data_IF_048756143914
#
_entry.id   IF_048756143914
#
_cell.length_a   1.000
_cell.length_b   1.000
_cell.length_c   1.000
_cell.angle_alpha   90.00
_cell.angle_beta   90.00
_cell.angle_gamma   90.00
#
_symmetry.space_group_name_H-M   'P 1'
#
loop_
_entity.id
_entity.type
_entity.pdbx_description
1 polymer ?
#
# COMPACT_ATOMS: atom_id res chain seq x y z
N UNK A 1 5.81 26.20 21.05
CA UNK A 1 6.23 24.64 20.01
C UNK A 1 5.01 24.39 19.05
N UNK A 2 5.28 24.60 17.54
CA UNK A 2 3.85 23.90 17.03
C UNK A 2 3.52 22.26 16.81
N UNK A 3 2.21 22.04 17.38
CA UNK A 3 2.01 20.66 17.14
C UNK A 3 1.97 19.84 15.93
N UNK A 4 2.37 18.85 16.29
CA UNK A 4 3.19 18.10 14.90
C UNK A 4 1.38 17.38 14.61
N UNK A 5 1.02 18.51 13.40
CA UNK A 5 -0.28 17.98 12.96
C UNK A 5 -0.35 16.64 12.22
N UNK A 6 -1.11 15.72 12.23
CA UNK A 6 -1.11 14.66 11.31
C UNK A 6 -1.04 15.04 9.76
N UNK A 7 -0.47 14.28 8.40
CA UNK A 7 -0.81 14.48 7.74
C UNK A 7 -1.72 14.94 6.81
N UNK A 8 -2.11 15.77 6.06
CA UNK A 8 -3.62 16.08 5.25
C UNK A 8 -3.06 15.18 4.10
N UNK A 9 -4.13 14.45 3.99
CA UNK A 9 -4.04 13.64 2.72
C UNK A 9 -5.36 13.91 1.55
N UNK A 10 -5.25 13.85 0.47
CA UNK A 10 -5.74 14.04 -0.39
C UNK A 10 -6.11 12.71 -0.82
N UNK A 11 -7.45 11.92 -0.76
CA UNK A 11 -8.16 10.82 -1.50
C UNK A 11 -8.87 10.85 -2.33
N UNK A 12 -8.13 10.13 -3.70
CA UNK A 12 -9.02 10.46 -5.22
C UNK A 12 -9.16 8.79 -5.74
N UNK A 13 -10.49 8.44 -5.70
CA UNK A 13 -10.81 7.25 -5.61
C UNK A 13 -11.26 7.01 -7.52
N UNK A 14 -11.03 5.60 -7.77
CA UNK A 14 -10.77 5.77 -9.05
C UNK A 14 -12.39 4.43 -9.19
N UNK A 15 -13.24 5.10 -9.35
CA UNK A 15 -15.20 4.18 -9.10
C UNK A 15 -15.01 3.08 -10.22
N UNK A 16 -14.10 3.87 -11.65
CA UNK A 16 -14.26 2.83 -12.67
C UNK A 16 -12.91 1.26 -12.33
N UNK A 17 -12.40 1.87 -11.79
CA UNK A 17 -10.86 0.47 -11.39
C UNK A 17 -10.89 0.35 -10.10
N UNK A 18 -11.25 0.99 -9.03
CA UNK A 18 -11.86 0.33 -7.44
C UNK A 18 -13.33 -0.40 -7.18
N UNK A 19 -13.04 -1.28 -6.12
CA UNK A 19 -14.38 -1.90 -5.66
C UNK A 19 -14.59 -1.03 -4.50
N UNK A 20 -16.40 -0.94 -4.01
CA UNK A 20 -16.47 -0.36 -2.59
C UNK A 20 -16.60 -1.06 -2.20
N UNK A 21 -15.78 -2.69 -2.20
CA UNK A 21 -15.86 -3.43 -0.69
C UNK A 21 -14.50 -3.54 -0.16
N UNK A 22 -13.64 -2.46 -0.31
CA UNK A 22 -12.39 -2.42 0.23
C UNK A 22 -12.50 -0.95 1.14
N UNK A 23 -13.73 -0.16 0.96
CA UNK A 23 -13.86 1.20 1.36
C UNK A 23 -13.75 1.48 2.35
N UNK A 24 -14.18 0.47 3.75
CA UNK A 24 -13.67 0.67 5.39
C UNK A 24 -12.07 0.59 5.76
N UNK A 25 -11.44 -0.65 4.97
CA UNK A 25 -10.24 -0.99 5.12
C UNK A 25 -9.37 -0.10 4.73
N UNK A 26 -9.74 0.84 3.90
CA UNK A 26 -8.99 2.07 2.97
C UNK A 26 -9.29 3.24 3.86
N UNK A 27 -9.62 3.33 4.42
CA UNK A 27 -9.77 4.18 5.54
C UNK A 27 -9.48 3.91 6.84
N UNK A 28 -9.53 3.00 6.81
CA UNK A 28 -8.47 2.22 8.11
C UNK A 28 -7.12 2.30 7.78
N UNK A 29 -6.75 2.22 6.60
CA UNK A 29 -5.26 2.10 6.42
C UNK A 29 -4.54 3.81 5.65
N UNK A 30 -5.08 4.69 5.85
CA UNK A 30 -5.15 6.26 5.09
C UNK A 30 -4.90 6.96 6.82
N UNK A 31 -5.71 6.26 7.74
CA UNK A 31 -5.86 6.84 9.20
C UNK A 31 -4.63 6.32 9.72
N UNK A 32 -3.71 5.31 9.72
CA UNK A 32 -2.42 4.91 10.03
C UNK A 32 -1.57 5.92 9.80
N UNK A 33 -1.63 6.00 8.54
CA UNK A 33 -0.47 7.63 7.26
C UNK A 33 -1.14 9.01 7.75
N UNK A 34 -2.37 9.34 7.91
CA UNK A 34 -2.78 10.84 8.39
C UNK A 34 -4.12 11.05 7.74
N UNK A 35 -4.74 12.20 7.98
CA UNK A 35 -5.90 13.01 8.37
C UNK A 35 -6.34 12.67 6.95
N UNK A 36 -7.48 12.06 5.93
CA UNK A 36 -8.24 12.35 4.74
C UNK A 36 -8.75 13.38 4.47
N UNK A 37 -8.46 14.14 4.38
CA UNK A 37 -8.75 15.97 4.35
C UNK A 37 -9.44 16.03 3.24
N UNK A 38 -9.28 15.45 2.13
CA UNK A 38 -10.15 15.33 1.26
C UNK A 38 -10.56 14.23 0.27
N UNK A 39 -11.84 13.85 0.06
CA UNK A 39 -12.14 12.89 -0.28
C UNK A 39 -13.07 12.46 -1.25
N UNK A 40 -12.52 12.33 -2.56
CA UNK A 40 -12.99 12.61 -3.96
C UNK A 40 -13.49 11.03 -4.29
N UNK A 41 -14.26 10.68 -5.49
CA UNK A 41 -14.69 9.69 -5.98
C UNK A 41 -14.66 9.85 -7.39
N UNK A 42 -14.43 9.45 -8.08
CA UNK A 42 -14.59 9.96 -9.78
C UNK A 42 -15.20 8.80 -10.50
N UNK A 43 -15.98 8.75 -11.24
CA UNK A 43 -17.07 7.87 -12.19
C UNK A 43 -18.58 8.11 -12.79
N UNK A 44 -18.80 7.46 -13.57
CA UNK A 44 -20.69 7.78 -13.93
C UNK A 44 -21.34 6.54 -12.92
N UNK A 45 -21.77 7.57 -11.69
CA UNK A 45 -22.73 7.33 -10.62
C UNK A 45 -23.99 7.62 -11.50
N UNK A 46 -24.33 7.54 -12.63
CA UNK A 46 -25.90 7.15 -12.99
C UNK A 46 -25.58 5.40 -13.56
N UNK A 47 -24.62 5.22 -13.52
CA UNK A 47 -24.29 3.35 -14.41
C UNK A 47 -24.59 2.52 -12.72
N UNK A 48 -25.37 1.52 -12.99
CA UNK A 48 -25.71 0.73 -12.33
C UNK A 48 -24.55 0.26 -11.42
N UNK A 49 -23.16 -0.15 -12.57
CA UNK A 49 -21.81 -0.65 -11.50
C UNK A 49 -21.62 -0.21 -10.56
N UNK A 50 -21.60 1.53 -10.60
CA UNK A 50 -21.65 2.28 -9.39
C UNK A 50 -22.49 2.57 -8.03
N UNK A 51 -23.72 1.51 -8.12
CA UNK A 51 -24.24 1.49 -6.85
C UNK A 51 -23.80 1.12 -5.69
N UNK A 52 -22.75 0.23 -5.72
CA UNK A 52 -22.18 0.47 -4.52
C UNK A 52 -21.73 1.16 -3.82
N UNK A 53 -20.94 1.52 -4.59
CA UNK A 53 -20.29 3.25 -4.44
C UNK A 53 -20.85 4.12 -3.68
N UNK A 54 -22.25 4.26 -4.41
CA UNK A 54 -23.12 5.32 -3.88
C UNK A 54 -24.19 4.86 -2.39
N UNK A 55 -24.05 3.57 -2.40
CA UNK A 55 -24.42 3.17 -0.99
C UNK A 55 -23.67 3.48 0.04
N UNK A 56 -22.36 3.53 0.13
CA UNK A 56 -21.07 4.05 1.02
C UNK A 56 -20.47 5.27 1.19
N UNK A 57 -20.90 6.69 -0.07
CA UNK A 57 -20.57 7.39 -0.17
C UNK A 57 -20.71 8.74 1.26
N UNK A 58 -22.07 8.62 1.55
CA UNK A 58 -22.29 9.59 2.59
C UNK A 58 -21.48 8.78 4.41
N UNK A 59 -21.72 7.72 4.04
CA UNK A 59 -21.20 7.10 5.52
C UNK A 59 -19.44 7.15 5.42
N UNK A 60 -18.53 7.19 4.55
CA UNK A 60 -17.20 7.94 4.44
C UNK A 60 -17.24 9.40 3.96
N UNK A 61 -17.96 9.82 4.31
CA UNK A 61 -18.12 11.79 3.45
C UNK A 61 -17.29 11.47 2.47
N UNK A 62 -17.66 11.09 1.67
CA UNK A 62 -16.88 10.74 0.26
C UNK A 62 -17.98 11.48 -0.64
N UNK A 63 -17.19 12.62 -0.88
CA UNK A 63 -17.73 13.42 -2.07
C UNK A 63 -18.06 13.14 -3.88
N UNK A 64 -18.96 13.02 -4.69
CA UNK A 64 -18.79 12.55 -5.69
C UNK A 64 -18.55 13.37 -7.16
N UNK A 65 -17.47 13.01 -8.25
CA UNK A 65 -17.55 13.66 -8.65
C UNK A 65 -18.11 13.05 -10.20
N UNK A 66 -19.34 13.53 -10.25
CA UNK A 66 -19.89 12.93 -11.48
C UNK A 66 -19.59 12.99 -13.30
N UNK A 67 -19.07 12.59 -13.61
CA UNK A 67 -18.78 12.90 -15.09
C UNK A 67 -20.00 11.31 -15.64
N UNK A 68 -20.31 11.91 -16.79
CA UNK A 68 -21.17 10.99 -18.05
C UNK A 68 -20.56 10.53 -19.32
N UNK A 69 -20.41 8.94 -19.11
CA UNK A 69 -19.73 8.43 -20.07
C UNK A 69 -20.84 8.66 -21.66
N UNK A 70 -20.43 9.77 -22.23
CA UNK A 70 -20.83 10.74 -23.48
C UNK A 70 -20.40 9.18 -24.77
N UNK A 71 -19.63 8.49 -24.50
CA UNK A 71 -19.03 7.44 -25.08
C UNK A 71 -18.18 6.69 -24.82
N UNK A 72 -18.79 5.25 -24.49
CA UNK A 72 -18.23 3.99 -23.49
C UNK A 72 -16.82 4.27 -23.77
N UNK A 73 -16.39 3.65 -23.02
CA UNK A 73 -14.27 3.89 -22.93
C UNK A 73 -13.79 5.00 -23.01
N UNK A 74 -14.23 5.81 -22.71
CA UNK A 74 -13.43 7.38 -22.62
C UNK A 74 -13.34 7.29 -21.40
N UNK A 75 -11.67 7.95 -20.95
CA UNK A 75 -10.87 8.23 -19.87
C UNK A 75 -11.55 9.90 -19.40
N UNK A 76 -12.82 9.93 -19.40
CA UNK A 76 -13.39 11.35 -18.62
C UNK A 76 -13.27 11.63 -17.29
N UNK A 77 -13.49 10.35 -16.59
CA UNK A 77 -13.32 10.06 -14.81
C UNK A 77 -11.77 10.37 -14.39
N UNK A 78 -10.68 9.80 -15.72
CA UNK A 78 -9.39 9.69 -15.43
C UNK A 78 -8.81 11.21 -15.16
N UNK A 79 -9.23 12.10 -16.69
CA UNK A 79 -8.92 13.23 -17.02
C UNK A 79 -9.22 14.24 -15.72
N UNK A 80 -10.62 14.56 -15.28
CA UNK A 80 -11.19 14.91 -14.05
C UNK A 80 -10.85 14.26 -12.93
N UNK A 81 -9.87 13.64 -12.63
CA UNK A 81 -9.59 13.03 -11.39
C UNK A 81 -7.63 13.93 -11.73
N UNK A 82 -7.64 13.32 -12.71
CA UNK A 82 -6.05 14.18 -13.32
C UNK A 82 -6.10 15.58 -12.87
N UNK A 83 -6.92 16.40 -13.69
CA UNK A 83 -7.21 17.92 -12.97
C UNK A 83 -7.05 18.16 -11.79
N UNK A 84 -8.13 17.33 -10.85
CA UNK A 84 -8.87 18.01 -9.94
C UNK A 84 -7.26 17.53 -8.66
N UNK A 85 -6.59 16.91 -9.02
CA UNK A 85 -5.23 16.63 -8.35
C UNK A 85 -4.09 17.28 -8.68
N UNK A 86 -4.35 17.93 -9.70
CA UNK A 86 -3.22 18.93 -9.81
C UNK A 86 -3.67 20.21 -9.37
N UNK A 87 -4.72 20.53 -9.29
CA UNK A 87 -5.49 21.85 -8.44
C UNK A 87 -4.98 21.46 -6.82
N UNK A 88 -5.40 20.55 -6.60
CA UNK A 88 -5.18 19.92 -5.02
C UNK A 88 -3.55 20.19 -4.79
N UNK A 89 -2.88 19.47 -5.73
CA UNK A 89 -1.15 19.65 -5.49
C UNK A 89 -0.61 21.35 -5.64
N UNK A 90 -1.40 22.06 -6.39
CA UNK A 90 -0.93 23.27 -6.48
C UNK A 90 -1.36 24.23 -5.24
N UNK A 91 -2.22 23.92 -4.46
CA UNK A 91 -3.17 24.57 -3.55
C UNK A 91 -1.92 24.67 -2.51
N UNK A 92 -1.10 24.07 -2.31
CA UNK A 92 0.01 23.87 -1.15
C UNK A 92 -0.46 23.07 -0.08
N UNK A 93 -1.87 22.90 -0.34
CA UNK A 93 -2.79 22.40 1.78
C UNK A 93 -2.13 20.99 1.92
N UNK A 94 -1.70 19.93 0.86
CA UNK A 94 -1.68 18.79 1.40
C UNK A 94 0.06 17.63 1.52
N UNK A 95 -0.13 17.34 2.42
CA UNK A 95 1.37 16.23 2.74
C UNK A 95 1.69 15.11 2.34
N UNK A 96 0.33 14.67 1.51
CA UNK A 96 0.30 13.66 0.84
C UNK A 96 -0.95 13.06 -0.27
N UNK A 97 -0.87 12.13 -1.26
CA UNK A 97 -2.00 12.18 -2.07
C UNK A 97 -2.41 10.54 -1.81
N UNK A 98 -3.43 10.12 -2.13
CA UNK A 98 -3.81 8.56 -1.90
C UNK A 98 -4.75 8.23 -3.12
N UNK A 99 -4.25 7.56 -4.28
CA UNK A 99 -4.56 7.25 -5.61
C UNK A 99 -4.87 6.23 -5.53
N UNK A 100 -6.71 5.72 -5.21
CA UNK A 100 -7.25 4.74 -5.47
C UNK A 100 -6.99 3.86 -6.97
N UNK A 101 -6.83 3.44 -7.43
CA UNK A 101 -6.58 2.77 -8.96
C UNK A 101 -5.75 1.72 -9.22
N UNK A 102 -6.58 0.46 -10.42
CA UNK A 102 -5.00 0.26 -10.61
C UNK A 102 -4.92 0.22 -12.59
N UNK A 103 -5.09 1.30 -12.62
CA UNK A 103 -4.85 1.79 -13.86
C UNK A 103 -3.28 2.25 -13.66
N UNK A 104 -2.65 2.12 -14.70
CA UNK A 104 -1.36 2.46 -15.51
C UNK A 104 -1.32 3.86 -15.55
N UNK A 105 -2.59 4.42 -16.46
CA UNK A 105 -2.56 5.95 -16.81
C UNK A 105 -2.13 6.87 -15.62
N UNK A 106 -2.40 6.19 -14.14
CA UNK A 106 -1.49 7.07 -13.38
C UNK A 106 -0.49 7.32 -13.00
N UNK A 107 0.32 6.36 -13.55
CA UNK A 107 1.44 7.09 -13.33
C UNK A 107 2.80 7.64 -13.39
N UNK A 108 2.18 8.89 -14.25
CA UNK A 108 2.97 10.04 -14.68
C UNK A 108 2.26 10.85 -13.77
N UNK A 109 0.95 11.06 -13.30
CA UNK A 109 0.58 11.80 -11.73
C UNK A 109 1.05 11.15 -10.86
N UNK A 110 1.28 10.32 -10.75
CA UNK A 110 1.78 10.27 -8.95
C UNK A 110 3.21 10.22 -9.42
N UNK A 111 4.08 10.50 -10.24
CA UNK A 111 5.64 10.69 -10.56
C UNK A 111 5.51 12.24 -10.50
N UNK A 112 4.32 12.81 -11.60
CA UNK A 112 4.49 14.32 -10.81
C UNK A 112 4.49 15.16 -9.78
N UNK A 113 3.32 14.70 -8.90
CA UNK A 113 2.95 14.93 -7.78
C UNK A 113 5.00 14.80 -6.64
N UNK A 114 5.42 13.47 -6.89
CA UNK A 114 6.43 13.06 -6.02
C UNK A 114 7.17 14.09 -6.64
N UNK A 115 7.39 14.75 -7.77
CA UNK A 115 8.49 15.63 -7.98
C UNK A 115 8.46 17.20 -7.48
N UNK A 116 7.29 17.40 -6.65
CA UNK A 116 6.91 18.65 -5.66
C UNK A 116 7.30 17.80 -4.05
N UNK A 117 7.97 16.78 -4.29
CA UNK A 117 8.53 16.55 -3.07
C UNK A 117 6.97 16.13 -1.82
N UNK A 118 6.22 15.67 -2.35
CA UNK A 118 4.76 15.05 -2.12
C UNK A 118 4.60 13.81 -1.72
N UNK A 119 4.25 13.05 -1.21
CA UNK A 119 4.53 11.59 -0.62
C UNK A 119 2.84 10.72 -1.50
N UNK A 120 3.16 10.26 -2.49
CA UNK A 120 2.15 9.45 -3.11
C UNK A 120 2.07 8.07 -2.25
N UNK A 121 0.81 7.81 -1.84
CA UNK A 121 0.03 6.36 -1.83
C UNK A 121 -0.74 5.51 -3.09
N UNK A 122 -0.29 4.80 -2.94
CA UNK A 122 -1.04 3.84 -4.12
C UNK A 122 -1.80 2.54 -3.84
N UNK A 123 -3.04 2.65 -4.09
CA UNK A 123 -3.90 1.44 -3.47
C UNK A 123 -4.80 0.89 -4.61
N UNK A 124 -4.60 -0.50 -5.49
CA UNK A 124 -4.95 -0.86 -6.28
C UNK A 124 -4.66 -2.43 -6.23
N UNK A 125 -5.12 -3.26 -6.98
CA UNK A 125 -5.41 -4.80 -7.18
C UNK A 125 -3.97 -5.32 -7.64
N UNK A 126 -3.55 -6.48 -7.53
CA UNK A 126 -2.34 -7.08 -7.35
C UNK A 126 -1.66 -7.56 -9.24
N UNK A 127 -2.90 -7.38 -9.75
CA UNK A 127 -2.30 -7.26 -11.15
C UNK A 127 -2.24 -5.54 -11.89
N UNK A 128 -2.00 -4.69 -10.83
CA UNK A 128 -1.06 -3.28 -11.00
C UNK A 128 -0.51 -2.85 -11.59
N UNK A 129 0.09 -2.62 -12.84
CA UNK A 129 1.47 -2.67 -13.53
C UNK A 129 3.03 -1.75 -12.48
N UNK A 130 4.33 -2.95 -12.30
CA UNK A 130 4.89 -2.49 -11.77
C UNK A 130 5.23 -0.65 -12.08
N UNK A 131 5.03 -0.18 -13.04
CA UNK A 131 5.50 1.26 -13.03
C UNK A 131 4.39 2.21 -12.17
N UNK A 132 3.57 2.02 -12.28
CA UNK A 132 2.70 2.76 -11.15
C UNK A 132 3.00 2.20 -9.81
N UNK A 133 3.31 1.12 -9.33
CA UNK A 133 3.59 0.43 -8.23
C UNK A 133 4.96 1.24 -7.74
N UNK A 134 5.67 1.38 -8.17
CA UNK A 134 7.23 1.81 -8.15
C UNK A 134 7.52 3.72 -8.58
N UNK A 135 6.21 4.19 -8.91
CA UNK A 135 5.87 5.43 -9.05
C UNK A 135 5.45 6.28 -7.72
N UNK A 136 4.68 5.25 -7.13
CA UNK A 136 4.15 5.26 -5.06
C UNK A 136 5.78 5.23 -4.56
N UNK A 137 5.39 6.21 -3.64
CA UNK A 137 6.13 5.97 -2.50
C UNK A 137 6.12 4.42 -1.86
N UNK A 138 4.87 4.76 -1.09
CA UNK A 138 4.28 3.33 -1.01
C UNK A 138 2.95 2.79 -1.95
N UNK A 139 2.84 1.54 -2.19
CA UNK A 139 1.72 0.61 -3.01
C UNK A 139 1.18 0.06 -1.98
N UNK A 140 -0.07 -0.09 -1.38
CA UNK A 140 -1.05 -1.04 -0.86
C UNK A 140 -2.23 -1.80 -1.50
N UNK A 141 -2.02 -2.82 -1.71
CA UNK A 141 -2.86 -3.88 -2.78
C UNK A 141 -4.51 -4.12 -1.86
N UNK A 142 -5.05 -3.84 -2.77
CA UNK A 142 -6.51 -3.96 -2.03
C UNK A 142 -6.70 -4.90 -1.55
N UNK A 143 -6.56 -5.87 -2.03
CA UNK A 143 -6.45 -7.71 -1.17
C UNK A 143 -6.10 -7.23 0.26
N UNK A 144 -5.61 -6.84 0.34
CA UNK A 144 -4.86 -6.77 2.36
C UNK A 144 -6.00 -5.97 3.03
N UNK A 145 -6.87 -5.06 2.27
CA UNK A 145 -7.77 -4.20 2.78
C UNK A 145 -9.23 -4.84 2.87
N UNK A 146 -9.45 -5.89 2.17
CA UNK A 146 -10.54 -6.63 2.88
C UNK A 146 -10.58 -7.31 4.05
N UNK A 147 -12.23 -7.37 4.48
CA UNK A 147 -12.26 -7.50 6.32
C UNK A 147 -11.72 -9.32 5.81
N UNK A 148 -11.02 -9.67 7.04
CA UNK A 148 -10.48 -10.55 7.51
C UNK A 148 -12.06 -11.22 8.36
N UNK A 149 -12.37 -12.36 7.62
CA UNK A 149 -13.78 -13.05 8.72
C UNK A 149 -13.36 -13.32 9.82
N UNK A 150 -13.62 -12.88 10.58
CA UNK A 150 -13.43 -13.19 12.03
C UNK A 150 -13.51 -14.45 12.53
N UNK A 151 -12.38 -15.92 12.76
CA UNK A 151 -12.28 -16.49 13.19
C UNK A 151 -11.76 -16.84 14.55
N UNK A 152 -12.97 -16.90 15.52
CA UNK A 152 -12.88 -17.12 16.66
C UNK A 152 -11.90 -18.30 17.00
N UNK A 153 -10.72 -18.26 17.69
CA UNK A 153 -10.05 -19.49 17.82
C UNK A 153 -8.69 -19.62 17.75
N UNK A 154 -8.28 -19.46 19.88
CA UNK A 154 -6.93 -19.75 19.51
C UNK A 154 -5.80 -20.44 18.77
N UNK A 155 -5.04 -20.63 18.15
CA UNK A 155 -3.62 -21.00 17.31
C UNK A 155 -4.33 -21.99 16.11
N UNK A 156 -5.08 -20.84 15.23
CA UNK A 156 -4.37 -21.33 13.54
C UNK A 156 -4.08 -20.07 12.71
N UNK A 157 -2.88 -20.68 12.27
CA UNK A 157 -2.42 -20.16 11.17
C UNK A 157 -3.23 -19.53 10.30
N UNK A 158 -3.47 -18.01 10.41
CA UNK A 158 -4.96 -17.82 9.20
C UNK A 158 -4.20 -17.29 8.27
N UNK A 159 -4.49 -18.45 7.28
CA UNK A 159 -4.67 -18.36 6.08
C UNK A 159 -5.71 -17.44 5.28
N UNK A 160 -5.58 -16.20 5.38
CA UNK A 160 -5.92 -15.19 4.59
C UNK A 160 -5.18 -15.85 3.05
N UNK A 161 -5.63 -16.08 2.05
CA UNK A 161 -5.76 -16.34 0.83
C UNK A 161 -4.91 -15.60 0.76
N UNK A 162 -2.87 -15.93 0.82
CA UNK A 162 -1.85 -15.14 0.58
C UNK A 162 -1.90 -14.74 -0.43
N UNK A 163 -2.22 -13.37 -1.20
CA UNK A 163 -1.57 -13.33 -2.54
C UNK A 163 -0.21 -13.96 -3.13
N UNK A 164 0.47 -14.08 -2.39
CA UNK A 164 2.21 -15.36 -2.42
C UNK A 164 2.59 -15.76 -1.00
N UNK A 165 3.29 -16.90 -1.78
CA UNK A 165 3.80 -17.79 -0.88
C UNK A 165 4.78 -17.04 0.20
N UNK A 166 4.97 -17.47 1.37
CA UNK A 166 6.27 -16.36 2.30
C UNK A 166 7.76 -16.59 1.49
N UNK A 167 8.18 -17.69 0.57
CA UNK A 167 9.18 -18.22 0.55
C UNK A 167 9.50 -16.99 -0.93
N UNK A 168 8.76 -16.13 -1.75
CA UNK A 168 8.78 -14.99 -2.27
C UNK A 168 9.05 -13.58 -1.97
N UNK A 169 9.27 -13.71 -0.48
CA UNK A 169 9.78 -12.59 0.25
C UNK A 169 11.28 -12.44 -0.01
N UNK A 170 11.66 -14.18 -0.02
CA UNK A 170 13.08 -13.88 0.20
C UNK A 170 14.25 -12.88 -0.13
N UNK A 171 13.88 -13.31 -1.87
CA UNK A 171 14.73 -12.66 -2.86
C UNK A 171 15.40 -10.78 -2.66
N UNK A 172 13.89 -10.04 -1.87
CA UNK A 172 13.62 -8.79 -2.21
C UNK A 172 14.39 -9.12 -0.45
N UNK A 173 13.94 -9.70 0.73
CA UNK A 173 15.12 -9.19 2.11
C UNK A 173 16.16 -9.95 1.92
N UNK A 174 16.76 -10.80 1.28
CA UNK A 174 18.33 -10.35 1.07
C UNK A 174 19.10 -9.78 0.16
N UNK A 175 18.12 -9.26 -0.53
CA UNK A 175 18.55 -7.91 -1.53
C UNK A 175 18.95 -6.57 -0.65
N UNK A 176 17.94 -6.15 0.39
CA UNK A 176 18.18 -5.68 1.33
C UNK A 176 19.25 -5.58 2.56
N UNK A 177 19.28 -6.91 2.73
CA UNK A 177 20.32 -7.32 3.94
C UNK A 177 21.77 -6.91 3.07
N UNK A 178 21.93 -7.57 1.98
CA UNK A 178 23.31 -7.53 1.52
C UNK A 178 23.54 -6.50 1.10
N UNK A 179 22.81 -5.23 0.64
CA UNK A 179 22.85 -3.91 0.53
C UNK A 179 23.06 -2.98 2.28
N UNK A 180 23.13 -3.49 3.25
CA UNK A 180 23.35 -2.85 5.16
C UNK A 180 24.59 -3.54 5.50
N UNK A 181 25.61 -2.39 5.51
CA UNK A 181 26.97 -3.08 6.42
C UNK A 181 27.00 -3.25 7.69
N UNK A 182 27.71 -4.23 7.68
CA UNK A 182 27.76 -4.66 9.13
C UNK A 182 29.31 -6.08 9.53
N UNK A 183 29.47 -5.97 10.63
CA UNK A 183 30.98 -6.11 10.51
C UNK A 183 30.45 -7.62 11.05
N UNK A 184 29.35 -8.16 12.07
CA UNK A 184 28.86 -9.85 12.41
C UNK A 184 27.93 -10.45 11.34
N UNK A 185 27.61 -9.36 10.07
CA UNK A 185 26.73 -10.13 9.28
C UNK A 185 25.07 -9.58 9.94
N UNK A 186 25.09 -9.15 11.08
CA UNK A 186 23.90 -9.35 11.39
C UNK A 186 23.45 -7.70 11.61
N UNK A 187 21.73 -7.24 11.46
CA UNK A 187 21.00 -6.24 10.94
C UNK A 187 20.00 -5.80 11.46
N UNK A 188 19.50 -4.99 12.73
CA UNK A 188 18.04 -4.85 13.25
C UNK A 188 17.14 -4.75 11.91
N UNK A 189 16.29 -6.01 12.76
CA UNK A 189 15.04 -6.29 11.71
C UNK A 189 14.28 -4.91 11.81
N UNK A 190 14.09 -3.78 12.31
CA UNK A 190 13.25 -2.54 12.01
C UNK A 190 14.09 -1.85 11.28
N UNK A 191 15.16 -1.95 10.85
CA UNK A 191 16.00 -0.96 10.05
C UNK A 191 16.08 -1.57 8.53
N UNK A 192 16.05 -3.02 8.56
CA UNK A 192 15.54 -3.73 7.14
C UNK A 192 14.19 -3.54 6.94
N UNK A 193 13.24 -3.50 8.06
CA UNK A 193 11.82 -2.98 7.91
C UNK A 193 11.70 -1.70 6.85
N UNK A 194 12.22 -0.70 7.31
CA UNK A 194 12.18 0.91 7.02
C UNK A 194 13.18 0.33 5.68
N UNK A 195 14.28 0.16 5.07
CA UNK A 195 14.86 -0.38 4.01
C UNK A 195 13.91 -0.95 2.95
N UNK A 196 13.01 -2.18 3.41
CA UNK A 196 12.41 -2.76 2.71
C UNK A 196 11.28 -1.52 2.36
N UNK A 197 10.46 -0.87 2.48
CA UNK A 197 9.85 0.28 2.62
C UNK A 197 9.80 1.30 1.51
N UNK A 198 11.30 1.47 1.67
CA UNK A 198 12.10 2.40 1.07
C UNK A 198 12.51 1.93 -0.87
N UNK A 199 12.84 0.55 -0.64
CA UNK A 199 13.31 -0.10 -2.08
C UNK A 199 12.21 -0.89 -2.60
N UNK A 200 11.18 -1.34 -1.90
CA UNK A 200 9.99 -2.08 -2.45
C UNK A 200 8.89 -1.74 -1.93
N UNK A 201 8.32 -0.72 -2.86
CA UNK A 201 6.99 0.16 -2.37
C UNK A 201 5.68 -0.04 -2.02
N UNK A 202 5.75 -1.63 -2.76
CA UNK A 202 4.45 -2.61 -2.54
C UNK A 202 4.78 -3.79 -1.64
N UNK A 203 5.88 -3.61 -0.80
CA UNK A 203 6.31 -5.11 0.52
C UNK A 203 5.45 -4.59 0.95
N UNK A 204 4.57 -5.55 1.78
CA UNK A 204 3.96 -5.38 2.90
C UNK A 204 3.65 -7.45 3.28
N UNK A 205 4.27 -7.40 4.59
CA UNK A 205 3.86 -9.11 5.05
C UNK A 205 2.45 -9.33 4.89
N UNK A 206 1.33 -8.54 4.93
CA UNK A 206 0.30 -8.97 4.93
C UNK A 206 0.04 -9.43 3.41
N UNK A 207 0.75 -9.09 2.26
CA UNK A 207 0.81 -9.88 1.41
C UNK A 207 1.00 -11.41 1.13
N UNK A 208 1.73 -11.71 2.16
CA UNK A 208 2.18 -13.08 2.24
C UNK A 208 1.52 -13.68 3.47
N UNK A 209 0.39 -13.17 3.94
CA UNK A 209 -0.36 -14.16 5.06
C UNK A 209 0.05 -13.46 6.14
N UNK A 210 1.24 -12.23 6.20
CA UNK A 210 1.99 -12.43 8.12
C UNK A 210 1.40 -10.58 8.58
N UNK A 211 1.11 -10.44 9.61
CA UNK A 211 0.83 -9.23 10.20
C UNK A 211 2.07 -8.40 11.07
N UNK A 212 3.28 -9.26 11.12
CA UNK A 212 4.48 -8.79 11.46
C UNK A 212 5.54 -9.34 10.43
N UNK A 213 6.60 -8.64 9.86
CA UNK A 213 7.84 -8.79 8.99
C UNK A 213 8.07 -9.86 10.38
N UNK A 214 8.54 -10.05 11.39
CA UNK A 214 9.13 -11.15 11.87
C UNK A 214 8.53 -12.09 11.95
N UNK A 215 7.38 -12.83 11.75
CA UNK A 215 6.87 -13.61 11.26
C UNK A 215 6.73 -14.77 10.14
N UNK A 216 6.60 -13.48 8.81
CA UNK A 216 7.14 -13.84 7.77
C UNK A 216 8.87 -14.34 7.52
N UNK A 217 9.02 -13.30 8.04
CA UNK A 217 10.78 -13.98 7.98
C UNK A 217 11.02 -15.41 8.61
N UNK A 218 10.43 -15.58 9.88
CA UNK A 218 10.50 -17.17 10.57
C UNK A 218 9.97 -18.07 9.25
N UNK A 219 9.11 -17.92 8.71
CA UNK A 219 8.03 -18.79 7.82
C UNK A 219 9.23 -19.08 6.50
N UNK A 220 10.18 -17.87 6.00
CA UNK A 220 10.69 -18.26 5.12
C UNK A 220 11.61 -19.50 5.44
N UNK A 221 12.35 -19.60 6.69
CA UNK A 221 13.49 -20.40 6.84
C UNK A 221 14.69 -20.21 6.09
N UNK A 222 14.92 -19.12 5.88
CA UNK A 222 15.85 -18.69 4.85
C UNK A 222 17.30 -17.29 5.66
N UNK A 223 16.22 -16.99 7.12
CA UNK A 223 16.96 -16.32 7.96
C UNK A 223 16.96 -17.02 9.06
N UNK A 224 18.20 -16.10 9.96
CA UNK A 224 18.78 -16.25 11.50
C UNK A 224 17.62 -15.30 11.86
N UNK A 225 17.12 -15.40 13.34
CA UNK A 225 16.96 -14.20 14.22
C UNK A 225 17.42 -15.00 15.36
N UNK A 226 17.76 -13.32 16.16
CA UNK A 226 18.68 -13.27 17.43
C UNK A 226 17.71 -12.76 18.23
N UNK A 227 16.83 -12.62 19.43
CA UNK A 227 16.82 -12.38 20.51
C UNK A 227 17.60 -12.34 21.34
N UNK A 228 17.90 -10.58 21.75
CA UNK A 228 18.86 -10.54 22.96
C UNK A 228 17.92 -9.45 24.00
N UNK A 229 17.62 -10.34 24.77
CA UNK A 229 16.90 -9.21 26.03
C UNK A 229 17.51 -7.76 26.21
N UNK A 230 16.15 -6.62 26.02
CA UNK A 230 16.78 -5.36 26.00
C UNK A 230 17.33 -5.28 24.58
N UNK A 231 17.30 -5.61 24.00
CA UNK A 231 18.35 -5.29 22.18
C UNK A 231 16.68 -5.44 20.95
N UNK A 232 16.68 -4.80 20.03
CA UNK A 232 16.09 -5.02 19.10
C UNK A 232 16.33 -6.48 18.22
N UNK A 233 15.51 -6.74 17.69
CA UNK A 233 15.08 -7.93 16.91
C UNK A 233 16.37 -8.15 15.91
N UNK A 234 17.24 -8.64 15.89
CA UNK A 234 18.44 -8.83 14.45
C UNK A 234 17.92 -10.01 13.85
N UNK A 235 18.29 -9.72 12.51
CA UNK A 235 18.16 -10.79 10.94
C UNK A 235 19.82 -11.13 10.37
N UNK A 236 20.06 -11.90 10.38
CA UNK A 236 20.95 -12.71 9.53
C UNK A 236 20.50 -13.59 8.12
N UNK A 237 21.08 -13.21 6.63
CA UNK A 237 20.83 -14.64 5.90
C UNK A 237 21.45 -15.97 6.78
N UNK A 238 20.71 -16.94 6.20
CA UNK A 238 21.62 -18.43 6.75
C UNK A 238 22.61 -18.39 5.71
N UNK A 239 23.44 -18.83 6.19
CA UNK A 239 24.53 -19.59 5.35
C UNK A 239 24.48 -20.71 4.90
N UNK A 240 24.46 -21.96 3.92
CA UNK A 240 24.55 -22.60 3.81
C UNK A 240 24.95 -23.77 3.97
N UNK A 241 24.72 -24.45 5.08
CA UNK A 241 25.85 -25.44 5.48
C UNK A 241 26.31 -26.18 4.57
N UNK A 242 27.62 -25.84 4.14
CA UNK A 242 28.15 -26.74 3.13
C UNK A 242 28.09 -28.24 2.91
N UNK A 243 27.35 -28.81 2.27
CA UNK A 243 27.67 -30.69 1.98
C UNK A 243 29.36 -30.34 1.92
N UNK A 244 29.63 -30.83 3.21
CA UNK A 244 31.23 -31.64 3.01
C UNK A 244 30.51 -33.12 2.62
N UNK A 245 30.43 -33.55 1.40
CA UNK A 245 31.03 -35.11 0.83
C UNK A 245 30.80 -34.56 -1.02
#
# INVERSE_FOLDING_TARGET
>A
MAESRSPRLAVLIDADNASAKIVDGLFEEIAKIGEASVRRIYGDFANARSKAWTDVLARHAIIPQQQFAYTAGKNASDITLVIDAMDLLHSGRFDGFCLVSSDSDFTRLASRIREQGIDVFGFGEQKTPESFRQACRRFIYTENLLPVAAANGTDAVQVTASLQPPTAATPIIRKVIAQMESEDGWVPLGAVGNQLANLASDFDPRTYGFRKLSDLVRKTNAFDLEYAEGRPLRIRVKQKSGKKN
#
